data_IF_989345125563
#
_entry.id   IF_989345125563
#
_cell.length_a   1.000
_cell.length_b   1.000
_cell.length_c   1.000
_cell.angle_alpha   90.00
_cell.angle_beta   90.00
_cell.angle_gamma   90.00
#
_symmetry.space_group_name_H-M   'P 1'
#
loop_
_entity.id
_entity.type
_entity.pdbx_description
1 polymer ?
#
# COMPACT_ATOMS: atom_id res chain seq x y z
N UNK A 1 41.38 18.02 17.18
CA UNK A 1 41.25 16.96 16.90
C UNK A 1 40.13 16.53 15.99
N UNK A 2 40.71 15.21 15.41
CA UNK A 2 39.98 14.82 14.28
C UNK A 2 39.64 12.98 14.42
N UNK A 3 38.17 13.02 14.17
CA UNK A 3 37.08 11.42 14.21
C UNK A 3 36.63 11.41 12.69
N UNK A 4 37.42 12.09 12.13
CA UNK A 4 36.55 11.77 10.45
C UNK A 4 36.80 10.13 10.00
N UNK A 5 38.03 9.66 9.94
CA UNK A 5 38.23 8.43 9.94
C UNK A 5 37.55 7.48 10.05
N UNK A 6 37.30 7.72 11.93
CA UNK A 6 36.44 6.69 12.76
C UNK A 6 35.38 6.41 11.91
N UNK A 7 34.64 7.96 12.15
CA UNK A 7 33.63 7.83 11.68
C UNK A 7 33.12 7.34 10.48
N UNK A 8 33.73 7.34 9.43
CA UNK A 8 34.23 6.88 8.46
C UNK A 8 34.02 5.00 8.46
N UNK A 9 34.65 4.70 9.11
CA UNK A 9 34.64 3.43 9.66
C UNK A 9 33.61 2.79 10.31
N UNK A 10 33.27 3.93 11.50
CA UNK A 10 31.63 3.36 11.62
C UNK A 10 30.52 3.01 10.95
N UNK A 11 31.20 4.28 9.64
CA UNK A 11 29.29 4.00 9.18
C UNK A 11 29.27 2.51 8.46
N UNK A 12 30.40 2.36 8.02
CA UNK A 12 30.80 1.03 6.96
C UNK A 12 30.10 -0.27 8.28
N UNK A 13 30.53 -0.03 9.29
CA UNK A 13 30.64 -1.15 10.90
C UNK A 13 28.94 -1.29 10.47
N UNK A 14 28.37 -0.07 10.75
CA UNK A 14 26.99 0.79 11.42
C UNK A 14 25.95 0.28 10.31
N UNK A 15 26.45 0.18 9.19
CA UNK A 15 25.60 0.10 7.75
C UNK A 15 24.03 1.27 7.71
N UNK A 16 25.22 2.75 8.18
CA UNK A 16 24.21 3.72 8.01
C UNK A 16 24.99 4.96 7.59
N UNK A 17 24.00 5.91 7.10
CA UNK A 17 24.84 7.48 6.90
C UNK A 17 25.98 8.19 7.90
N UNK A 18 27.35 8.75 6.86
CA UNK A 18 27.75 9.46 8.00
C UNK A 18 27.77 10.16 9.18
N UNK A 19 26.63 10.73 8.70
CA UNK A 19 25.88 11.80 9.30
C UNK A 19 25.05 11.90 10.40
N UNK A 20 24.77 10.06 10.64
CA UNK A 20 23.73 9.36 11.78
C UNK A 20 24.75 8.80 12.92
N UNK A 21 26.02 8.85 12.34
CA UNK A 21 27.18 8.10 13.21
C UNK A 21 27.45 8.96 14.29
N UNK A 22 26.79 8.70 15.92
CA UNK A 22 26.51 9.66 16.97
C UNK A 22 28.14 9.46 17.57
N UNK A 23 28.96 10.21 18.15
CA UNK A 23 30.31 9.68 18.42
C UNK A 23 30.32 10.49 20.10
N UNK A 24 30.31 10.28 21.13
CA UNK A 24 30.38 10.64 22.41
C UNK A 24 31.64 11.90 22.56
N UNK A 25 30.89 12.98 22.85
CA UNK A 25 31.93 14.22 23.39
C UNK A 25 33.03 13.70 24.14
N UNK A 26 32.72 13.14 25.16
CA UNK A 26 33.51 13.05 26.32
C UNK A 26 34.86 12.13 25.77
N UNK A 27 34.49 11.11 24.90
CA UNK A 27 35.29 9.96 24.58
C UNK A 27 36.02 10.42 23.53
N UNK A 28 36.03 11.34 22.72
CA UNK A 28 36.56 11.82 21.95
C UNK A 28 38.40 11.69 21.57
N UNK A 29 39.10 11.65 22.74
CA UNK A 29 40.48 11.38 23.13
C UNK A 29 40.75 10.03 22.68
N UNK A 30 39.94 8.75 23.37
CA UNK A 30 39.74 7.50 23.22
C UNK A 30 39.75 7.22 21.64
N UNK A 31 38.61 7.86 20.91
CA UNK A 31 38.50 7.18 19.60
C UNK A 31 39.36 7.63 18.62
N UNK A 32 39.63 8.97 19.24
CA UNK A 32 40.67 9.17 18.54
C UNK A 32 42.26 8.03 18.22
N UNK A 33 42.64 7.32 19.35
CA UNK A 33 43.39 6.05 19.05
C UNK A 33 42.54 5.23 18.68
N UNK A 34 41.77 5.00 18.37
CA UNK A 34 40.95 3.78 18.20
C UNK A 34 41.54 3.75 15.96
N UNK A 35 42.51 3.02 15.83
CA UNK A 35 43.15 2.85 14.38
C UNK A 35 42.04 1.76 13.26
N UNK A 36 42.09 0.82 14.40
CA UNK A 36 41.27 -0.59 13.48
C UNK A 36 39.95 -1.03 13.37
N UNK A 37 39.38 -1.59 12.61
CA UNK A 37 38.00 -1.81 12.55
C UNK A 37 37.80 -2.56 14.09
N UNK A 38 38.38 -3.37 14.38
CA UNK A 38 38.03 -3.91 16.03
C UNK A 38 37.91 -3.09 17.09
N UNK A 39 38.90 -1.72 16.90
CA UNK A 39 38.83 -0.71 18.52
C UNK A 39 37.49 -0.15 17.81
N UNK A 40 37.25 0.39 16.54
CA UNK A 40 35.98 0.90 16.28
C UNK A 40 34.51 0.15 16.70
N UNK A 41 34.93 -1.56 16.56
CA UNK A 41 33.32 -2.26 16.90
C UNK A 41 33.62 -2.23 18.94
N UNK A 42 35.23 -2.05 19.32
CA UNK A 42 34.86 -2.41 20.67
C UNK A 42 33.95 -0.95 21.17
N UNK A 43 34.68 0.35 20.68
CA UNK A 43 33.79 1.08 20.72
C UNK A 43 32.14 1.17 20.79
N UNK A 44 31.78 0.90 19.62
CA UNK A 44 30.40 0.73 19.38
C UNK A 44 29.42 -0.15 20.38
N UNK A 45 29.96 -1.46 20.94
CA UNK A 45 29.90 -2.02 22.00
C UNK A 45 29.48 -1.60 23.36
N UNK A 46 30.84 -0.26 23.64
CA UNK A 46 30.28 0.49 25.07
C UNK A 46 29.96 1.35 24.89
N UNK A 47 29.06 2.07 23.93
CA UNK A 47 28.33 2.67 22.99
C UNK A 47 29.00 4.23 23.28
N UNK A 48 30.26 4.23 23.04
CA UNK A 48 30.48 5.59 22.72
C UNK A 48 30.43 6.15 21.48
N UNK A 49 30.37 5.14 20.45
CA UNK A 49 29.73 4.96 18.80
C UNK A 49 28.55 4.61 18.75
N UNK A 50 27.39 5.16 18.25
CA UNK A 50 26.05 4.82 17.64
C UNK A 50 25.51 5.28 16.86
N UNK A 51 24.63 4.82 16.48
CA UNK A 51 23.63 4.77 15.02
C UNK A 51 22.82 6.01 15.77
N UNK A 52 22.61 6.93 15.50
CA UNK A 52 21.04 7.77 15.78
C UNK A 52 20.03 7.24 15.03
N UNK A 53 18.70 7.16 15.53
CA UNK A 53 17.31 6.60 14.88
C UNK A 53 17.39 7.22 13.47
N UNK A 54 15.95 6.83 12.82
CA UNK A 54 15.74 7.05 11.87
C UNK A 54 14.73 8.20 11.75
N UNK A 55 14.53 9.46 11.87
CA UNK A 55 14.13 10.80 11.82
C UNK A 55 12.77 10.15 10.70
N UNK A 56 11.93 9.30 11.19
CA UNK A 56 10.80 8.80 10.59
C UNK A 56 9.42 10.12 10.04
N UNK A 57 8.78 10.22 8.95
CA UNK A 57 7.19 11.13 8.78
C UNK A 57 6.32 10.23 9.50
N UNK A 58 5.78 11.17 10.18
CA UNK A 58 4.53 10.07 11.09
C UNK A 58 3.34 9.95 10.43
N UNK A 59 2.83 9.20 9.84
CA UNK A 59 1.71 8.38 9.07
C UNK A 59 -0.34 9.22 10.09
N UNK A 60 0.29 9.70 11.05
CA UNK A 60 -1.33 9.48 11.47
C UNK A 60 -2.11 10.45 11.15
N UNK A 61 -1.73 11.71 10.37
CA UNK A 61 -2.93 12.99 9.95
C UNK A 61 -3.35 12.03 8.18
N UNK A 62 -1.78 11.07 7.65
CA UNK A 62 -2.95 10.94 6.53
C UNK A 62 -3.72 9.67 6.80
N UNK A 63 -3.44 8.23 7.91
CA UNK A 63 -4.35 7.88 8.33
C UNK A 63 -5.61 8.54 8.67
N UNK A 64 -5.78 9.82 9.64
CA UNK A 64 -6.63 10.05 9.66
C UNK A 64 -7.62 10.60 8.95
N UNK A 65 -6.91 11.29 7.57
CA UNK A 65 -8.01 11.27 6.30
C UNK A 65 -8.32 10.48 5.67
N UNK A 66 -7.75 9.37 5.56
CA UNK A 66 -8.06 8.27 4.90
C UNK A 66 -9.33 7.48 5.75
N UNK A 67 -9.06 7.81 6.57
CA UNK A 67 -10.76 7.22 7.40
C UNK A 67 -11.79 8.13 6.83
N UNK A 68 -11.54 9.30 6.88
CA UNK A 68 -12.62 10.63 6.28
C UNK A 68 -12.79 10.16 5.09
N UNK A 69 -11.89 10.09 4.02
CA UNK A 69 -12.20 9.45 2.97
C UNK A 69 -13.10 8.67 2.66
N UNK A 70 -12.82 7.58 3.15
CA UNK A 70 -13.34 6.05 3.61
C UNK A 70 -15.07 6.27 3.74
N UNK A 71 -15.17 7.24 4.75
CA UNK A 71 -16.86 7.82 5.13
C UNK A 71 -16.99 8.30 4.21
N UNK A 72 -16.87 8.40 3.09
CA UNK A 72 -17.06 9.58 1.95
C UNK A 72 -17.32 11.25 2.21
N UNK A 73 -16.33 11.30 3.12
CA UNK A 73 -16.14 13.06 3.95
C UNK A 73 -14.90 13.06 2.94
N UNK A 74 -14.90 14.66 2.49
CA UNK A 74 -13.32 15.19 1.70
C UNK A 74 -13.59 14.84 0.13
N UNK A 75 -14.87 14.49 -0.65
CA UNK A 75 -14.90 13.96 -1.77
C UNK A 75 -15.67 14.75 -2.60
N UNK A 76 -16.03 16.28 -2.15
CA UNK A 76 -17.43 17.24 -2.57
C UNK A 76 -16.64 17.69 -3.80
N UNK A 77 -17.22 18.13 -4.61
CA UNK A 77 -17.22 19.02 -6.08
C UNK A 77 -15.80 19.69 -5.72
N UNK A 78 -15.58 20.63 -4.87
CA UNK A 78 -14.57 21.68 -4.63
C UNK A 78 -12.99 20.60 -4.79
N UNK A 79 -13.65 19.64 -3.94
CA UNK A 79 -11.72 19.12 -3.91
C UNK A 79 -11.69 17.95 -4.84
N UNK A 80 -12.40 17.55 -6.02
CA UNK A 80 -12.10 17.01 -6.97
C UNK A 80 -10.66 18.18 -7.95
N UNK A 81 -9.95 17.12 -8.41
CA UNK A 81 -9.29 17.60 -9.29
C UNK A 81 -8.99 16.57 -10.25
N UNK A 82 -8.55 16.60 -11.44
CA UNK A 82 -8.91 15.98 -12.95
C UNK A 82 -10.69 15.66 -13.18
N UNK A 83 -10.64 15.06 -14.27
CA UNK A 83 -11.60 14.65 -14.70
C UNK A 83 -12.32 13.63 -14.38
N UNK A 84 -13.64 12.79 -14.68
CA UNK A 84 -14.26 11.73 -14.05
C UNK A 84 -13.37 10.54 -14.79
N UNK A 85 -13.08 10.62 -15.99
CA UNK A 85 -12.82 9.10 -16.26
C UNK A 85 -10.96 9.03 -15.69
N UNK A 86 -10.08 10.14 -15.64
CA UNK A 86 -9.27 10.35 -14.55
C UNK A 86 -9.37 9.41 -13.40
N UNK A 87 -10.26 10.20 -12.77
CA UNK A 87 -10.63 9.59 -11.39
C UNK A 87 -10.75 8.05 -11.03
N UNK A 88 -11.71 7.89 -11.85
CA UNK A 88 -12.90 6.34 -12.36
C UNK A 88 -12.89 6.42 -13.38
N UNK A 89 -11.56 5.24 -13.95
CA UNK A 89 -11.97 5.03 -15.45
C UNK A 89 -13.13 3.91 -15.92
N UNK A 90 -13.87 4.81 -17.19
CA UNK A 90 -14.70 3.68 -17.63
C UNK A 90 -14.66 2.35 -17.86
N UNK A 91 -13.67 2.03 -18.78
CA UNK A 91 -13.24 1.10 -18.42
C UNK A 91 -13.42 -0.01 -17.75
N UNK A 92 -12.16 0.45 -16.75
CA UNK A 92 -12.27 0.00 -14.96
C UNK A 92 -13.66 -0.14 -14.46
N UNK A 93 -14.63 0.68 -14.40
CA UNK A 93 -15.79 -0.07 -14.33
C UNK A 93 -16.82 -0.98 -14.81
N UNK A 94 -16.58 -0.89 -16.24
CA UNK A 94 -17.37 -2.24 -17.09
C UNK A 94 -16.38 -3.46 -16.67
N UNK A 95 -14.97 -3.42 -16.96
CA UNK A 95 -14.21 -4.77 -16.87
C UNK A 95 -14.88 -5.03 -14.90
N UNK A 96 -15.31 -4.23 -13.97
CA UNK A 96 -15.34 -4.88 -12.60
C UNK A 96 -16.99 -4.94 -12.44
N UNK A 97 -17.58 -4.70 -13.32
CA UNK A 97 -19.44 -4.66 -13.09
C UNK A 97 -18.99 -5.93 -14.25
N UNK A 98 -18.63 -6.40 -15.59
CA UNK A 98 -19.16 -7.91 -15.90
C UNK A 98 -18.03 -8.61 -15.58
N UNK A 99 -17.06 -8.63 -14.66
CA UNK A 99 -16.85 -9.79 -13.99
C UNK A 99 -17.33 -10.50 -13.48
N UNK A 100 -17.58 -9.12 -12.00
CA UNK A 100 -18.79 -9.28 -10.98
C UNK A 100 -19.89 -10.07 -11.71
N UNK A 101 -20.79 -10.09 -12.55
CA UNK A 101 -21.71 -10.27 -13.03
C UNK A 101 -21.69 -12.21 -13.16
N UNK A 102 -20.38 -12.30 -14.12
CA UNK A 102 -19.62 -13.75 -14.70
C UNK A 102 -19.27 -14.72 -13.62
N UNK A 103 -18.90 -14.06 -12.30
CA UNK A 103 -18.54 -14.67 -11.41
C UNK A 103 -19.67 -15.14 -10.53
N UNK A 104 -21.02 -14.34 -10.93
CA UNK A 104 -22.50 -14.93 -9.82
C UNK A 104 -22.98 -15.56 -11.14
N UNK A 105 -22.92 -15.96 -12.33
CA UNK A 105 -23.49 -16.55 -13.09
C UNK A 105 -22.78 -17.98 -12.93
N UNK A 106 -21.98 -18.20 -13.13
CA UNK A 106 -20.65 -19.27 -12.57
C UNK A 106 -20.79 -19.58 -11.95
N UNK A 107 -21.12 -19.12 -10.47
CA UNK A 107 -21.80 -19.19 -8.89
C UNK A 107 -23.32 -20.03 -8.77
N UNK A 108 -23.73 -19.31 -9.65
CA UNK A 108 -25.62 -19.95 -9.96
C UNK A 108 -25.26 -21.06 -10.65
N UNK A 109 -24.41 -21.32 -11.32
CA UNK A 109 -24.61 -22.74 -12.54
C UNK A 109 -24.13 -24.14 -11.75
N UNK A 110 -22.75 -23.37 -10.61
CA UNK A 110 -22.42 -24.84 -9.84
C UNK A 110 -23.16 -24.99 -8.73
N UNK A 111 -23.99 -24.07 -8.65
CA UNK A 111 -25.08 -24.37 -7.59
C UNK A 111 -26.33 -24.79 -8.03
N UNK A 112 -26.38 -25.62 -9.53
CA UNK A 112 -27.30 -25.97 -10.38
C UNK A 112 -28.53 -25.23 -9.95
N UNK A 113 -28.51 -23.68 -9.99
CA UNK A 113 -29.55 -23.24 -9.43
C UNK A 113 -30.04 -22.40 -10.68
N UNK A 114 -29.26 -22.57 -11.69
CA UNK A 114 -29.56 -22.29 -13.37
C UNK A 114 -29.16 -23.44 -14.37
N UNK A 115 -29.73 -23.41 -15.24
CA UNK A 115 -29.76 -24.69 -16.07
C UNK A 115 -28.12 -24.41 -17.69
N UNK A 116 -27.32 -24.92 -18.17
CA UNK A 116 -26.48 -24.62 -18.69
C UNK A 116 -27.13 -23.60 -20.15
N UNK A 117 -28.14 -23.91 -20.82
CA UNK A 117 -29.06 -23.38 -21.74
C UNK A 117 -29.10 -21.78 -20.99
N UNK A 118 -30.05 -21.74 -20.18
CA UNK A 118 -30.21 -20.10 -19.31
C UNK A 118 -28.59 -19.35 -19.07
N UNK A 119 -27.88 -20.29 -18.61
CA UNK A 119 -26.47 -19.66 -18.43
C UNK A 119 -25.82 -18.90 -19.56
N UNK A 120 -25.70 -19.56 -20.49
CA UNK A 120 -25.40 -19.08 -21.95
C UNK A 120 -26.00 -17.85 -22.59
N UNK A 121 -27.08 -17.81 -22.36
CA UNK A 121 -28.08 -16.79 -22.80
C UNK A 121 -28.28 -15.44 -21.87
N UNK A 122 -28.00 -15.67 -20.81
CA UNK A 122 -27.64 -14.57 -19.50
C UNK A 122 -26.27 -14.22 -19.14
N UNK A 123 -25.29 -14.94 -20.02
CA UNK A 123 -23.94 -14.21 -19.78
C UNK A 123 -23.63 -13.53 -20.96
N UNK A 124 -24.51 -13.81 -22.60
CA UNK A 124 -24.42 -13.32 -23.67
C UNK A 124 -25.13 -11.65 -23.29
N UNK A 125 -26.30 -11.61 -22.25
CA UNK A 125 -27.24 -10.63 -21.66
C UNK A 125 -26.30 -9.38 -20.76
N UNK A 126 -25.37 -10.85 -19.96
CA UNK A 126 -24.89 -9.82 -19.39
C UNK A 126 -23.27 -8.98 -19.82
N UNK A 127 -22.61 -9.36 -21.13
CA UNK A 127 -21.71 -8.42 -21.96
C UNK A 127 -22.16 -7.38 -22.62
N UNK A 128 -23.78 -7.73 -23.16
CA UNK A 128 -24.17 -6.45 -23.81
C UNK A 128 -24.55 -5.47 -22.52
N UNK A 129 -24.60 -5.55 -21.42
CA UNK A 129 -24.63 -4.37 -20.38
C UNK A 129 -26.31 -4.31 -20.22
N UNK A 130 -26.81 -5.19 -20.20
CA UNK A 130 -28.21 -5.46 -19.72
C UNK A 130 -28.92 -5.04 -18.43
N UNK A 131 -27.95 -5.51 -17.38
CA UNK A 131 -27.92 -5.83 -16.23
C UNK A 131 -26.89 -4.62 -15.62
N UNK A 132 -27.74 -3.82 -14.51
CA UNK A 132 -27.04 -2.73 -13.74
C UNK A 132 -26.08 -2.96 -12.68
N UNK A 133 -26.41 -4.26 -11.85
CA UNK A 133 -25.45 -4.44 -10.68
C UNK A 133 -25.95 -6.55 -10.56
N UNK A 134 -25.47 -6.79 -9.56
CA UNK A 134 -25.86 -8.67 -9.43
C UNK A 134 -27.47 -8.13 -8.76
N UNK A 135 -27.77 -7.22 -8.06
CA UNK A 135 -29.52 -7.31 -7.87
C UNK A 135 -30.56 -7.12 -9.30
N UNK A 136 -30.13 -6.48 -10.09
CA UNK A 136 -30.74 -6.79 -11.20
C UNK A 136 -30.89 -7.81 -12.12
N UNK A 137 -29.65 -8.85 -12.00
CA UNK A 137 -29.66 -9.90 -12.96
C UNK A 137 -30.24 -10.79 -11.84
N UNK A 138 -30.20 -10.95 -10.22
CA UNK A 138 -31.34 -11.85 -9.90
C UNK A 138 -33.05 -11.77 -10.00
N UNK A 139 -33.21 -10.62 -10.26
CA UNK A 139 -34.37 -10.29 -10.24
C UNK A 139 -35.14 -10.43 -11.48
N UNK A 140 -33.63 -10.37 -13.06
CA UNK A 140 -33.94 -10.83 -14.03
C UNK A 140 -34.93 -12.59 -13.64
N UNK A 141 -33.83 -13.05 -13.12
CA UNK A 141 -33.89 -14.77 -13.29
C UNK A 141 -34.68 -15.20 -12.52
N UNK A 142 -35.43 -14.34 -11.28
CA UNK A 142 -36.83 -14.96 -10.49
C UNK A 142 -38.19 -14.63 -11.61
N UNK A 143 -37.79 -13.14 -12.00
CA UNK A 143 -39.15 -13.25 -13.01
C UNK A 143 -38.97 -14.00 -14.33
N UNK A 144 -37.92 -14.68 -14.82
CA UNK A 144 -38.12 -15.59 -15.66
C UNK A 144 -38.37 -16.91 -15.38
N UNK A 145 -38.68 -17.31 -14.02
CA UNK A 145 -38.90 -18.24 -13.32
C UNK A 145 -41.00 -18.33 -12.62
N UNK A 146 -41.23 -17.01 -12.40
CA UNK A 146 -42.44 -16.92 -12.34
C UNK A 146 -43.10 -17.15 -14.22
#
# INVERSE_FOLDING_TARGET
MNVRSQRNIAKNILKVGRNKVWIDPEKISEIQEAITKNDVRKHISEGSIAARPIIGTSTARSKKIKLQKKKGQMTGHGKRKGTKNARIPSKRIWITKIRSLRKELNNLKSKDKIKTSEYRHLYLKSSSGVFKDKSSLHLYIKKMRQ
#
